data_IF_380957981815
#
_entry.id   IF_380957981815
#
_cell.length_a   1.000
_cell.length_b   1.000
_cell.length_c   1.000
_cell.angle_alpha   90.00
_cell.angle_beta   90.00
_cell.angle_gamma   90.00
#
_symmetry.space_group_name_H-M   'P 1'
#
loop_
_entity.id
_entity.type
_entity.pdbx_description
1 polymer ?
#
# COMPACT_ATOMS: atom_id res chain seq x y z
N UNK A 1 3.09 14.56 -0.98
CA UNK A 1 4.43 14.63 -0.03
C UNK A 1 3.70 14.33 1.37
N UNK A 2 2.59 13.71 1.24
CA UNK A 2 1.77 13.10 2.64
C UNK A 2 3.23 12.16 3.09
N UNK A 3 4.04 11.22 2.64
CA UNK A 3 5.20 10.66 2.65
C UNK A 3 6.22 11.22 3.70
N UNK A 4 6.57 12.72 2.92
CA UNK A 4 7.39 13.49 3.52
C UNK A 4 7.21 14.04 5.03
N UNK A 5 5.67 13.97 5.09
CA UNK A 5 5.21 14.73 6.89
C UNK A 5 5.37 13.62 7.10
N UNK A 6 5.25 12.12 7.11
CA UNK A 6 5.48 10.74 8.22
C UNK A 6 6.76 11.04 8.22
N UNK A 7 8.01 10.86 7.64
CA UNK A 7 9.04 11.47 7.88
C UNK A 7 9.77 12.00 8.83
N UNK A 8 8.68 13.58 8.66
CA UNK A 8 9.09 14.88 9.35
C UNK A 8 8.79 14.20 10.95
N UNK A 9 7.72 13.79 11.31
CA UNK A 9 6.97 13.35 12.38
C UNK A 9 8.11 12.31 12.81
N UNK A 10 8.30 10.88 12.60
CA UNK A 10 9.27 10.03 12.51
C UNK A 10 10.49 10.13 13.46
N UNK A 11 10.91 11.71 12.53
CA UNK A 11 12.56 12.24 12.79
C UNK A 11 12.41 13.34 14.20
N UNK A 12 11.30 13.75 14.09
CA UNK A 12 11.00 14.77 15.42
C UNK A 12 10.36 14.43 16.51
N UNK A 13 9.93 13.44 16.68
CA UNK A 13 8.80 12.37 17.62
C UNK A 13 9.99 11.70 17.76
N UNK A 14 10.97 11.54 17.84
CA UNK A 14 11.99 10.23 18.17
C UNK A 14 11.75 9.50 19.48
N UNK A 15 11.41 9.94 20.22
CA UNK A 15 11.49 9.09 21.69
C UNK A 15 10.26 8.10 21.75
N UNK A 16 9.42 8.02 20.32
CA UNK A 16 7.96 7.34 20.65
C UNK A 16 8.53 5.87 19.62
N UNK A 17 7.55 4.75 19.20
CA UNK A 17 7.47 3.93 18.50
C UNK A 17 8.55 4.69 16.76
N UNK A 18 9.36 4.01 16.37
CA UNK A 18 9.78 4.76 15.33
C UNK A 18 8.40 3.65 13.59
N UNK A 19 8.92 4.85 13.03
CA UNK A 19 7.73 4.69 11.86
C UNK A 19 8.50 3.61 11.03
N UNK A 20 9.87 4.72 10.96
CA UNK A 20 10.99 3.96 9.70
C UNK A 20 12.21 2.82 10.50
N UNK A 21 12.34 1.86 10.11
CA UNK A 21 13.56 1.31 10.47
C UNK A 21 14.52 1.70 10.72
N UNK A 22 15.59 1.60 11.28
CA UNK A 22 17.03 1.98 12.48
C UNK A 22 17.93 1.79 11.63
N UNK A 23 17.88 0.46 10.67
CA UNK A 23 19.48 -0.04 9.74
C UNK A 23 18.78 0.75 8.54
N UNK A 24 20.15 1.33 7.94
CA UNK A 24 20.16 2.56 6.26
C UNK A 24 18.98 2.03 5.63
N UNK A 25 19.36 0.45 4.79
CA UNK A 25 19.22 -0.14 4.19
C UNK A 25 17.85 -0.59 4.09
N UNK A 26 17.72 -1.28 5.53
CA UNK A 26 15.88 -1.71 5.74
C UNK A 26 15.16 -0.06 4.99
N UNK A 27 15.89 1.02 6.09
CA UNK A 27 14.46 2.23 5.57
C UNK A 27 14.89 2.57 4.56
N UNK A 28 16.19 2.58 3.37
CA UNK A 28 15.41 2.65 2.18
C UNK A 28 14.99 1.91 0.94
N UNK A 29 14.61 0.45 1.69
CA UNK A 29 13.45 -0.32 1.18
C UNK A 29 12.08 0.04 1.52
N UNK A 30 12.17 0.48 2.27
CA UNK A 30 10.46 0.93 3.23
C UNK A 30 10.51 1.99 2.14
N UNK A 31 11.15 3.06 2.14
CA UNK A 31 11.02 4.04 1.66
C UNK A 31 10.92 4.06 0.05
N UNK A 32 11.45 3.14 -0.79
CA UNK A 32 11.04 2.50 -2.19
C UNK A 32 9.47 1.73 -1.95
N UNK A 33 9.14 1.25 -1.27
CA UNK A 33 8.00 0.38 -1.30
C UNK A 33 6.54 1.57 -0.92
N UNK A 34 6.88 2.34 -0.14
CA UNK A 34 6.41 4.17 0.22
C UNK A 34 6.08 4.56 -1.71
N UNK A 35 7.38 4.71 -2.24
CA UNK A 35 7.22 5.58 -3.10
C UNK A 35 6.28 4.29 -4.35
N UNK A 36 6.99 3.30 -4.18
CA UNK A 36 6.01 2.13 -5.26
C UNK A 36 4.35 2.32 -4.66
N UNK A 37 4.05 2.58 -3.56
CA UNK A 37 2.83 2.84 -3.31
C UNK A 37 2.11 4.09 -4.12
N UNK A 38 2.59 4.98 -4.00
CA UNK A 38 2.57 6.32 -4.56
C UNK A 38 2.54 6.75 -5.77
N UNK A 39 4.03 5.91 -6.52
CA UNK A 39 3.92 6.09 -7.74
C UNK A 39 3.57 5.02 -9.39
N UNK A 40 3.68 3.98 -8.48
CA UNK A 40 2.93 3.04 -9.10
C UNK A 40 1.50 2.39 -9.10
N UNK A 41 0.87 2.28 -7.81
CA UNK A 41 -0.24 1.75 -7.40
C UNK A 41 -1.18 2.73 -7.55
N UNK A 42 -1.15 3.81 -6.88
CA UNK A 42 -1.97 5.19 -6.96
C UNK A 42 -2.56 5.89 -7.91
N UNK A 43 -1.66 5.78 -8.94
CA UNK A 43 -2.02 6.32 -10.26
C UNK A 43 -3.35 5.74 -10.58
N UNK A 44 -2.69 4.29 -10.96
CA UNK A 44 -3.28 3.34 -11.71
C UNK A 44 -4.65 2.56 -11.03
N UNK A 45 -4.60 2.80 -9.35
CA UNK A 45 -5.74 2.74 -8.63
C UNK A 45 -7.08 3.69 -8.67
N UNK A 46 -6.06 5.04 -9.39
CA UNK A 46 -7.30 6.93 -9.51
C UNK A 46 -7.79 6.84 -10.98
N UNK A 47 -7.41 5.81 -11.68
CA UNK A 47 -7.87 5.53 -13.41
C UNK A 47 -9.30 4.97 -13.05
N UNK A 48 -9.72 4.42 -11.67
CA UNK A 48 -11.38 3.58 -11.51
C UNK A 48 -12.15 4.82 -10.87
N UNK A 49 -11.76 6.08 -10.93
CA UNK A 49 -12.31 7.57 -10.73
C UNK A 49 -12.94 7.54 -12.13
N UNK A 50 -12.25 7.76 -13.16
CA UNK A 50 -12.20 8.66 -14.33
C UNK A 50 -12.54 7.50 -15.79
N UNK A 51 -12.48 5.78 -15.26
CA UNK A 51 -13.02 4.80 -16.54
C UNK A 51 -14.64 4.51 -16.39
N UNK A 52 -14.91 4.89 -17.75
CA UNK A 52 -16.66 5.64 -18.16
C UNK A 52 -17.36 4.58 -18.46
N UNK A 53 -16.93 3.05 -18.54
CA UNK A 53 -18.04 1.93 -18.08
C UNK A 53 -17.62 0.73 -17.59
N UNK A 54 -17.81 0.08 -17.42
CA UNK A 54 -17.80 -1.21 -16.84
C UNK A 54 -16.56 -2.28 -17.62
N UNK A 55 -16.19 -2.39 -18.78
CA UNK A 55 -14.94 -2.71 -19.34
C UNK A 55 -13.96 -1.92 -19.05
N UNK A 56 -13.78 -0.74 -19.20
CA UNK A 56 -12.60 0.34 -18.43
C UNK A 56 -12.61 0.25 -17.53
N UNK A 57 -13.45 -0.10 -16.72
CA UNK A 57 -13.09 -0.27 -15.07
C UNK A 57 -12.39 -1.79 -14.51
N UNK A 58 -13.30 -2.73 -15.46
CA UNK A 58 -12.62 -4.07 -15.40
C UNK A 58 -11.28 -3.87 -15.42
N UNK A 59 -10.79 -3.44 -16.66
CA UNK A 59 -9.25 -3.33 -17.37
C UNK A 59 -8.42 -2.70 -16.42
N UNK A 60 -8.67 -1.42 -15.65
CA UNK A 60 -8.34 -0.41 -14.54
C UNK A 60 -8.15 -1.46 -13.62
N UNK A 61 -9.06 -2.47 -13.24
CA UNK A 61 -8.98 -3.37 -11.86
C UNK A 61 -7.82 -4.87 -12.17
N UNK A 62 -7.68 -5.03 -13.28
CA UNK A 62 -6.46 -5.54 -13.58
C UNK A 62 -5.33 -5.14 -13.17
N UNK A 63 -5.21 -4.21 -13.81
CA UNK A 63 -4.12 -3.16 -13.75
C UNK A 63 -3.57 -3.23 -12.06
N UNK A 64 -4.61 -2.79 -11.19
CA UNK A 64 -4.72 -2.89 -9.60
C UNK A 64 -4.26 -4.32 -9.21
N UNK A 65 -4.46 -5.05 -9.58
CA UNK A 65 -4.47 -6.42 -9.25
C UNK A 65 -2.88 -6.56 -9.41
N UNK A 66 -2.36 -6.89 -10.73
CA UNK A 66 -0.90 -6.58 -11.53
C UNK A 66 -0.17 -5.61 -9.69
N UNK A 67 -0.28 -4.58 -9.86
CA UNK A 67 0.55 -3.77 -8.59
C UNK A 67 0.60 -4.49 -7.52
N UNK A 68 -1.13 -5.12 -6.74
CA UNK A 68 -1.40 -5.62 -5.97
C UNK A 68 -0.57 -7.20 -5.79
N UNK A 69 -0.20 -7.69 -6.57
CA UNK A 69 0.70 -8.71 -6.79
C UNK A 69 1.83 -9.06 -6.45
N UNK A 70 2.37 -7.83 -6.62
CA UNK A 70 3.88 -7.15 -6.56
C UNK A 70 3.79 -6.60 -4.94
N UNK A 71 3.15 -5.99 -4.52
CA UNK A 71 2.36 -5.16 -3.28
C UNK A 71 2.84 -7.01 -2.03
N UNK A 72 1.96 -8.07 -2.29
CA UNK A 72 1.59 -9.16 -1.97
C UNK A 72 3.24 -9.47 -2.01
N UNK A 73 4.15 -10.19 -2.47
CA UNK A 73 5.30 -10.17 -2.55
C UNK A 73 5.78 -9.66 -1.61
N UNK A 74 6.11 -8.35 -1.70
CA UNK A 74 6.88 -7.28 -1.08
C UNK A 74 6.43 -7.25 0.81
N UNK A 75 5.26 -7.32 0.95
CA UNK A 75 4.69 -7.76 2.29
C UNK A 75 4.82 -9.26 2.83
N UNK A 76 5.36 -10.35 1.77
CA UNK A 76 5.86 -11.71 2.31
C UNK A 76 7.12 -11.76 3.04
N UNK A 77 7.64 -10.89 1.92
CA UNK A 77 9.52 -10.79 2.11
C UNK A 77 9.80 -9.84 3.39
N UNK A 78 9.03 -8.58 3.78
CA UNK A 78 9.15 -7.54 4.78
C UNK A 78 8.68 -7.99 5.98
N UNK A 79 7.66 -8.69 5.97
CA UNK A 79 6.56 -8.40 7.24
C UNK A 79 7.73 -10.08 7.96
N UNK A 80 8.42 -10.95 7.23
CA UNK A 80 9.00 -12.05 7.42
C UNK A 80 7.56 -13.03 8.38
N UNK A 81 6.56 -12.83 8.13
CA UNK A 81 5.54 -13.90 8.66
C UNK A 81 5.02 -13.21 10.04
N UNK A 82 5.09 -11.72 9.87
CA UNK A 82 4.74 -11.05 11.10
C UNK A 82 3.56 -9.90 10.50
N UNK A 83 2.75 -9.82 11.32
CA UNK A 83 1.24 -9.03 10.94
C UNK A 83 1.34 -7.67 10.07
N UNK A 84 2.72 -6.65 9.81
CA UNK A 84 2.56 -5.89 9.53
C UNK A 84 3.97 -5.52 7.97
N UNK A 85 3.76 -4.95 7.45
CA UNK A 85 5.27 -4.22 6.46
C UNK A 85 6.22 -3.85 7.49
N UNK A 86 5.96 -3.24 8.51
CA UNK A 86 7.29 -2.69 9.51
C UNK A 86 7.31 -4.31 10.71
N UNK A 87 7.02 -5.27 10.13
CA UNK A 87 6.96 -6.80 11.44
C UNK A 87 6.04 -6.69 12.33
N UNK A 88 6.48 -6.18 13.75
CA UNK A 88 6.05 -6.94 14.90
C UNK A 88 5.03 -5.50 15.02
N UNK A 89 4.74 -4.57 14.06
CA UNK A 89 4.33 -2.55 14.52
C UNK A 89 4.16 -2.34 13.19
N UNK A 90 3.45 -1.52 13.06
CA UNK A 90 2.77 -0.44 11.75
C UNK A 90 3.91 -0.04 11.77
N UNK A 91 4.42 0.08 10.06
CA UNK A 91 5.51 0.84 9.72
C UNK A 91 5.47 2.27 8.41
N UNK A 92 6.23 2.50 8.04
CA UNK A 92 5.93 2.99 6.83
C UNK A 92 5.01 3.17 5.73
N UNK A 93 5.51 1.88 5.55
CA UNK A 93 4.49 0.97 4.32
C UNK A 93 3.35 0.61 4.41
N UNK A 94 3.03 0.32 5.42
CA UNK A 94 1.73 0.13 6.56
C UNK A 94 0.60 1.45 6.68
N UNK A 95 1.32 2.74 6.32
CA UNK A 95 0.95 3.94 6.62
C UNK A 95 0.51 4.21 5.11
N UNK A 96 1.58 4.22 4.66
CA UNK A 96 1.49 4.31 2.83
C UNK A 96 -0.15 3.72 2.14
N UNK A 97 0.51 2.06 2.18
CA UNK A 97 -1.00 1.57 1.61
C UNK A 97 -1.62 1.48 2.46
N UNK A 98 -2.06 1.76 3.81
CA UNK A 98 -3.16 1.20 4.48
C UNK A 98 -3.95 2.25 4.66
N UNK A 99 -3.48 3.59 4.25
CA UNK A 99 -4.05 5.00 3.89
C UNK A 99 -5.63 4.88 2.81
N UNK A 100 -5.23 4.00 2.07
CA UNK A 100 -5.93 3.76 0.57
C UNK A 100 -7.08 2.81 0.66
N UNK A 101 -6.66 1.83 2.32
CA UNK A 101 -7.97 1.01 2.11
C UNK A 101 -9.49 1.24 2.43
N UNK A 102 -9.26 2.47 2.90
CA UNK A 102 -11.05 2.93 2.89
C UNK A 102 -11.61 3.32 1.97
N UNK A 103 -10.47 3.83 0.65
CA UNK A 103 -11.27 3.64 -0.86
C UNK A 103 -11.14 2.82 -1.37
N UNK A 104 -10.56 1.84 -1.19
CA UNK A 104 -9.90 0.08 -2.37
C UNK A 104 -11.62 -0.05 -2.15
N UNK A 105 -12.22 -0.31 -0.70
CA UNK A 105 -13.34 -0.83 -0.14
C UNK A 105 -14.39 -0.23 -1.07
N UNK A 106 -14.35 1.40 -0.67
CA UNK A 106 -15.59 2.10 -1.82
C UNK A 106 -15.81 1.73 -2.92
N UNK A 107 -14.29 1.80 -3.66
CA UNK A 107 -14.53 1.80 -5.06
C UNK A 107 -15.18 0.30 -5.39
N UNK A 108 -14.26 -0.32 -4.56
CA UNK A 108 -14.86 -2.18 -4.87
C UNK A 108 -16.82 -2.42 -4.75
N UNK A 109 -17.29 -1.34 -3.55
CA UNK A 109 -18.60 -1.88 -3.59
C UNK A 109 -19.22 -0.92 -4.88
N UNK A 110 -18.90 0.44 -5.38
CA UNK A 110 -19.54 1.25 -5.99
C UNK A 110 -19.75 0.46 -7.28
N UNK A 111 -18.72 0.13 -7.74
CA UNK A 111 -17.96 -0.46 -8.86
C UNK A 111 -18.36 -2.50 -9.32
N UNK A 112 -18.60 -2.34 -7.87
CA UNK A 112 -18.71 -4.50 -7.93
C UNK A 112 -17.86 -5.05 -8.81
N UNK A 113 -16.45 -4.08 -7.81
CA UNK A 113 -15.42 -5.11 -8.11
C UNK A 113 -14.75 -5.95 -6.82
N UNK A 114 -13.84 -6.91 -6.93
CA UNK A 114 -13.36 -7.26 -5.70
C UNK A 114 -11.40 -7.35 -5.80
N UNK A 115 -11.27 -5.86 -5.13
CA UNK A 115 -9.91 -5.47 -6.06
C UNK A 115 -9.02 -5.81 -4.53
N UNK A 116 -9.46 -6.04 -3.71
CA UNK A 116 -8.56 -6.74 -2.35
C UNK A 116 -9.27 -8.08 -1.73
N UNK A 117 -8.57 -9.02 -2.95
CA UNK A 117 -9.12 -10.42 -2.57
C UNK A 117 -8.37 -11.34 -1.75
N UNK A 118 -9.11 -11.21 -0.47
CA UNK A 118 -8.13 -12.80 0.17
C UNK A 118 -7.93 -13.98 -0.19
N UNK A 119 -8.34 -14.60 -1.53
CA UNK A 119 -7.51 -15.68 -1.73
C UNK A 119 -6.81 -15.71 -2.22
N UNK A 120 -6.69 -13.89 -3.10
CA UNK A 120 -5.22 -13.80 -3.88
C UNK A 120 -4.31 -13.18 -3.48
N UNK A 121 -4.91 -12.28 -2.20
CA UNK A 121 -3.73 -10.96 -1.39
C UNK A 121 -4.22 -11.67 -0.11
N UNK A 122 -3.49 -12.59 0.25
CA UNK A 122 -3.61 -13.16 1.48
C UNK A 122 -2.87 -12.40 2.96
N UNK A 123 -1.72 -12.09 2.66
CA UNK A 123 -0.96 -10.94 3.18
C UNK A 123 -1.49 -9.42 3.50
N UNK A 124 -2.25 -9.19 2.36
CA UNK A 124 -2.75 -7.88 2.60
C UNK A 124 -4.28 -7.59 2.56
N UNK A 125 -4.96 -8.51 3.55
CA UNK A 125 -6.43 -8.70 3.80
C UNK A 125 -6.48 -8.82 5.28
#
# INVERSE_FOLDING_TARGET
>A
ESLIIVEYIDEVWSSGPSILPSDPVQRAIARFWGAYVDEKFYPIFRGLHTARDQEAKKAVAQQVAETLDVLENAFVELSNGKPFFGGDAIGYVDIAFGSRLGWIRALSKLDGLNLLNGSKFPGLV
#
